data_IF_835529354400
#
_entry.id   IF_835529354400
#
_cell.length_a   1.000
_cell.length_b   1.000
_cell.length_c   1.000
_cell.angle_alpha   90.00
_cell.angle_beta   90.00
_cell.angle_gamma   90.00
#
_symmetry.space_group_name_H-M   'P 1'
#
loop_
_entity.id
_entity.type
_entity.pdbx_description
1 polymer ?
#
# COMPACT_ATOMS: atom_id res chain seq x y z
N UNK A 1 11.96 29.50 17.65
CA UNK A 1 12.66 29.74 16.38
C UNK A 1 13.80 29.42 16.87
N UNK A 2 13.73 27.78 16.53
CA UNK A 2 15.60 27.31 16.45
C UNK A 2 14.95 25.21 16.20
N UNK A 3 14.55 25.26 15.24
CA UNK A 3 14.44 23.71 14.79
C UNK A 3 14.61 23.65 13.38
N UNK A 4 15.10 24.33 12.64
CA UNK A 4 15.47 24.05 10.80
C UNK A 4 16.69 24.48 10.90
N UNK A 5 17.98 23.43 10.62
CA UNK A 5 18.68 23.53 9.93
C UNK A 5 19.76 21.99 9.87
N UNK A 6 19.06 20.48 9.75
CA UNK A 6 19.96 19.35 10.08
C UNK A 6 19.47 18.34 9.65
N UNK A 7 18.51 18.53 8.17
CA UNK A 7 18.65 17.43 7.33
C UNK A 7 18.48 17.95 5.95
N UNK A 8 19.86 18.28 5.66
CA UNK A 8 20.34 18.56 4.18
C UNK A 8 20.86 17.71 3.60
N UNK A 9 21.43 16.87 4.18
CA UNK A 9 22.94 15.62 3.45
C UNK A 9 22.80 14.17 3.41
N UNK A 10 21.38 13.70 3.08
CA UNK A 10 21.34 12.25 3.07
C UNK A 10 20.17 11.78 1.78
N UNK A 11 20.52 12.74 0.81
CA UNK A 11 19.80 11.85 -0.57
C UNK A 11 20.88 12.49 -1.48
N UNK A 12 21.86 11.47 -1.73
CA UNK A 12 22.91 11.56 -2.58
C UNK A 12 21.84 10.52 -3.18
N UNK A 13 21.48 11.30 -4.38
CA UNK A 13 20.49 11.11 -5.93
C UNK A 13 21.44 10.31 -6.20
N UNK A 14 21.48 8.95 -6.55
CA UNK A 14 22.31 7.89 -7.18
C UNK A 14 21.77 8.59 -8.64
N UNK A 15 23.02 8.71 -9.46
CA UNK A 15 22.44 9.04 -11.16
C UNK A 15 22.55 7.82 -11.62
N UNK A 16 21.50 7.10 -12.18
CA UNK A 16 22.03 6.31 -13.15
C UNK A 16 22.67 6.37 -14.51
N UNK A 17 23.63 5.63 -15.02
CA UNK A 17 24.40 5.52 -15.80
C UNK A 17 23.38 5.05 -17.24
N UNK A 18 23.04 6.01 -17.79
CA UNK A 18 22.01 6.44 -19.46
C UNK A 18 23.72 5.68 -20.75
N UNK A 19 22.74 5.27 -21.26
CA UNK A 19 23.60 4.95 -22.84
C UNK A 19 23.16 6.28 -24.00
N UNK A 20 23.66 6.64 -24.49
CA UNK A 20 23.80 7.84 -24.87
C UNK A 20 22.78 7.63 -26.90
N UNK A 21 21.92 8.81 -26.97
CA UNK A 21 20.85 8.59 -27.83
C UNK A 21 21.67 9.39 -29.62
N UNK A 22 22.84 9.30 -29.57
CA UNK A 22 23.00 10.19 -30.42
C UNK A 22 23.81 9.51 -31.67
N UNK A 23 24.20 8.95 -31.82
CA UNK A 23 24.45 7.81 -32.94
C UNK A 23 23.62 6.92 -33.16
N UNK A 24 22.57 6.34 -32.77
CA UNK A 24 21.56 5.53 -32.78
C UNK A 24 20.67 5.52 -34.09
N UNK A 25 20.55 6.52 -34.58
CA UNK A 25 19.45 6.78 -35.63
C UNK A 25 19.96 6.31 -37.33
N UNK A 26 20.92 6.00 -37.48
CA UNK A 26 21.15 5.27 -38.61
C UNK A 26 21.43 3.76 -38.25
N UNK A 27 21.66 3.40 -37.34
CA UNK A 27 21.76 1.89 -37.17
C UNK A 27 20.51 1.06 -36.24
N UNK A 28 19.62 1.77 -35.87
CA UNK A 28 18.32 1.61 -35.07
C UNK A 28 17.63 1.29 -36.11
N UNK A 29 17.81 2.03 -37.16
CA UNK A 29 16.23 2.02 -38.33
C UNK A 29 17.02 0.32 -39.25
N UNK A 30 18.19 -0.05 -39.81
CA UNK A 30 18.48 -1.14 -40.29
C UNK A 30 18.15 -2.22 -39.13
N UNK A 31 18.07 -1.95 -38.01
CA UNK A 31 17.88 -3.07 -36.57
C UNK A 31 16.46 -3.31 -36.75
N UNK A 32 15.64 -2.10 -36.74
CA UNK A 32 14.28 -2.45 -36.66
C UNK A 32 13.78 -2.91 -37.98
N UNK A 33 14.14 -3.44 -38.97
CA UNK A 33 13.84 -3.52 -40.14
C UNK A 33 13.60 -4.84 -40.37
N UNK A 34 15.53 -5.14 -40.09
CA UNK A 34 15.69 -6.82 -39.68
C UNK A 34 14.55 -7.49 -38.77
N UNK A 35 14.19 -6.64 -37.47
CA UNK A 35 13.28 -7.49 -37.13
C UNK A 35 11.77 -7.96 -37.49
N UNK A 36 11.41 -6.65 -37.80
CA UNK A 36 10.16 -6.72 -38.94
C UNK A 36 10.52 -7.95 -39.63
N UNK A 37 11.71 -7.83 -40.80
CA UNK A 37 11.33 -9.01 -42.03
C UNK A 37 11.92 -10.60 -41.30
N UNK A 38 12.48 -10.89 -40.40
CA UNK A 38 12.74 -11.94 -39.67
C UNK A 38 11.01 -12.82 -39.17
N UNK A 39 10.37 -11.62 -38.72
CA UNK A 39 9.48 -12.28 -38.03
C UNK A 39 8.11 -12.72 -38.62
N UNK A 40 8.26 -12.74 -40.30
CA UNK A 40 7.64 -12.82 -41.12
C UNK A 40 7.46 -14.42 -42.53
N UNK A 41 8.97 -14.91 -41.49
CA UNK A 41 9.71 -16.24 -42.35
C UNK A 41 9.68 -17.78 -41.43
N UNK A 42 9.36 -17.84 -40.09
CA UNK A 42 9.77 -18.66 -39.77
C UNK A 42 8.52 -18.78 -37.98
N UNK A 43 7.52 -19.30 -37.42
CA UNK A 43 7.11 -19.24 -35.98
C UNK A 43 7.94 -20.75 -35.01
N UNK A 44 8.92 -19.88 -34.79
CA UNK A 44 9.38 -21.29 -33.84
C UNK A 44 10.73 -20.26 -32.84
N UNK A 45 11.02 -19.96 -31.48
CA UNK A 45 11.37 -19.05 -30.82
C UNK A 45 13.11 -19.44 -30.76
N UNK A 46 13.61 -18.76 -32.08
CA UNK A 46 15.09 -18.79 -31.91
C UNK A 46 15.31 -18.10 -30.49
N UNK A 47 16.50 -18.08 -30.16
CA UNK A 47 17.24 -17.78 -29.21
C UNK A 47 18.19 -17.27 -29.44
N UNK A 48 18.01 -15.82 -29.78
CA UNK A 48 19.08 -14.71 -30.38
C UNK A 48 19.53 -14.23 -29.30
N UNK A 49 21.20 -15.50 -29.08
CA UNK A 49 22.63 -15.28 -28.71
C UNK A 49 23.35 -14.11 -29.18
N UNK A 50 23.17 -12.77 -28.96
CA UNK A 50 23.85 -11.62 -29.04
C UNK A 50 25.45 -11.98 -28.73
N UNK A 51 26.35 -12.20 -29.14
CA UNK A 51 27.53 -12.54 -28.65
C UNK A 51 28.14 -10.77 -28.34
N UNK A 52 29.13 -11.03 -27.29
CA UNK A 52 29.62 -9.98 -26.13
C UNK A 52 30.26 -9.03 -27.58
N UNK A 53 30.53 -9.17 -28.49
CA UNK A 53 31.57 -8.76 -29.21
C UNK A 53 31.22 -7.62 -30.46
N UNK A 54 29.75 -7.80 -30.51
CA UNK A 54 28.60 -6.47 -31.41
C UNK A 54 28.18 -5.02 -30.77
N UNK A 55 27.89 -5.27 -29.11
CA UNK A 55 27.89 -3.91 -27.84
C UNK A 55 29.27 -3.30 -28.14
N UNK A 56 29.40 -2.21 -29.17
CA UNK A 56 30.15 -1.20 -29.12
C UNK A 56 30.05 -0.31 -28.09
N UNK A 57 31.13 -0.09 -27.32
CA UNK A 57 31.05 0.35 -26.30
C UNK A 57 30.11 2.15 -26.18
N UNK A 58 29.04 2.43 -26.27
CA UNK A 58 28.23 3.52 -25.74
C UNK A 58 28.31 4.65 -24.76
N UNK A 59 28.76 5.87 -24.92
CA UNK A 59 29.11 6.13 -23.85
C UNK A 59 28.15 6.11 -22.65
N UNK A 60 28.62 6.07 -21.80
CA UNK A 60 27.73 6.30 -20.00
C UNK A 60 27.49 7.49 -19.87
N UNK A 61 26.70 7.65 -19.42
CA UNK A 61 26.66 9.09 -18.98
C UNK A 61 25.62 9.41 -17.41
N UNK A 62 26.24 9.49 -16.10
CA UNK A 62 25.04 9.66 -15.51
C UNK A 62 24.30 10.98 -15.08
N UNK A 63 22.96 10.44 -15.38
CA UNK A 63 21.44 11.84 -15.46
C UNK A 63 21.03 11.25 -13.95
N UNK A 64 20.28 12.75 -13.85
CA UNK A 64 19.37 12.51 -12.67
C UNK A 64 18.05 11.70 -12.91
N UNK A 65 17.76 10.83 -11.97
CA UNK A 65 16.25 10.19 -11.94
C UNK A 65 15.20 10.93 -12.93
N UNK A 66 15.19 12.14 -12.54
CA UNK A 66 14.23 13.19 -12.77
C UNK A 66 14.07 12.93 -14.99
N UNK A 67 15.11 13.06 -15.00
CA UNK A 67 15.53 13.05 -16.61
C UNK A 67 14.99 11.94 -17.71
N UNK A 68 14.73 10.53 -16.98
CA UNK A 68 14.54 9.58 -17.55
C UNK A 68 13.54 9.56 -18.56
N UNK A 69 13.29 8.71 -19.27
CA UNK A 69 12.02 8.78 -20.28
C UNK A 69 12.33 7.00 -20.71
N UNK A 70 10.86 7.04 -21.21
CA UNK A 70 10.57 5.89 -21.90
C UNK A 70 11.42 5.63 -23.30
N UNK A 71 12.32 4.34 -22.69
CA UNK A 71 12.96 3.73 -24.31
C UNK A 71 14.47 3.83 -23.47
N UNK A 72 14.71 4.65 -22.93
CA UNK A 72 15.75 4.85 -22.02
C UNK A 72 16.94 3.11 -21.37
N UNK A 73 18.03 2.85 -21.75
CA UNK A 73 18.37 1.53 -21.36
C UNK A 73 19.44 1.83 -19.94
N UNK A 74 19.27 1.80 -18.96
CA UNK A 74 19.59 1.84 -17.61
C UNK A 74 20.67 0.71 -17.42
N UNK A 75 22.08 1.07 -17.22
CA UNK A 75 23.14 -0.08 -16.31
C UNK A 75 22.97 -0.12 -15.05
N UNK A 76 22.00 -1.11 -14.04
CA UNK A 76 22.12 -1.03 -12.87
C UNK A 76 22.71 -2.24 -12.43
N UNK A 77 24.31 -1.90 -11.74
CA UNK A 77 24.96 -2.93 -10.91
C UNK A 77 24.55 -3.07 -9.85
N UNK A 78 25.26 -4.05 -9.00
CA UNK A 78 25.06 -5.24 -7.84
C UNK A 78 25.14 -4.14 -6.84
N UNK A 79 24.21 -3.94 -6.01
CA UNK A 79 24.35 -3.15 -4.88
C UNK A 79 23.37 -2.17 -4.88
N UNK A 80 22.91 -1.67 -6.26
CA UNK A 80 21.65 -0.71 -6.59
C UNK A 80 20.41 -0.42 -6.79
N UNK A 81 20.14 0.69 -6.46
CA UNK A 81 18.50 0.95 -6.81
C UNK A 81 18.19 0.74 -7.88
N UNK A 82 17.19 0.10 -8.61
CA UNK A 82 16.65 0.31 -9.82
C UNK A 82 15.71 1.62 -9.99
N UNK A 83 15.92 2.74 -10.73
CA UNK A 83 15.75 3.84 -10.47
C UNK A 83 14.47 3.71 -11.19
N UNK A 84 14.01 3.19 -12.21
CA UNK A 84 12.68 3.15 -13.19
C UNK A 84 12.12 2.18 -13.25
N UNK A 85 10.91 1.89 -13.47
CA UNK A 85 10.24 0.09 -13.98
C UNK A 85 10.76 -0.11 -15.09
N UNK A 86 11.03 -1.32 -15.71
CA UNK A 86 11.89 -1.73 -16.86
C UNK A 86 11.05 -3.22 -16.90
N UNK A 87 12.02 -3.50 -18.05
CA UNK A 87 12.01 -4.83 -18.24
C UNK A 87 13.85 -5.72 -18.58
N UNK A 88 14.43 -6.55 -18.55
CA UNK A 88 15.83 -7.14 -18.54
C UNK A 88 15.66 -7.15 -19.83
N UNK A 89 16.93 -6.29 -20.67
CA UNK A 89 17.59 -6.47 -22.13
C UNK A 89 18.99 -7.28 -21.95
N UNK A 90 19.56 -7.49 -20.91
CA UNK A 90 20.60 -8.52 -20.78
C UNK A 90 21.54 -8.35 -19.25
N UNK A 91 22.04 -9.69 -18.81
CA UNK A 91 22.56 -9.87 -17.57
C UNK A 91 21.37 -10.89 -16.63
N UNK A 92 22.00 -10.84 -15.81
CA UNK A 92 20.73 -12.05 -14.64
C UNK A 92 21.27 -11.61 -13.31
N UNK A 93 20.54 -11.43 -12.40
CA UNK A 93 20.68 -11.33 -10.73
C UNK A 93 19.17 -11.44 -10.08
N UNK A 94 19.92 -11.49 -8.94
CA UNK A 94 18.51 -11.54 -7.74
C UNK A 94 18.35 -10.22 -7.32
N UNK A 95 17.04 -9.86 -7.62
CA UNK A 95 16.51 -8.30 -7.23
C UNK A 95 15.22 -8.73 -5.96
N UNK A 96 16.05 -7.71 -4.59
CA UNK A 96 14.81 -7.96 -3.58
C UNK A 96 13.99 -6.77 -3.94
N UNK A 97 12.77 -7.55 -3.80
CA UNK A 97 11.79 -6.59 -3.98
C UNK A 97 10.91 -6.59 -2.57
N UNK A 98 11.29 -7.06 -1.33
CA UNK A 98 10.86 -6.96 -0.24
C UNK A 98 9.99 -5.78 0.72
N UNK A 99 10.78 -4.45 -0.06
CA UNK A 99 9.90 -3.54 0.57
C UNK A 99 8.92 -2.81 -0.60
N UNK A 100 8.03 -3.88 -1.54
CA UNK A 100 6.99 -4.08 -2.65
C UNK A 100 6.30 -4.91 -1.87
N UNK A 101 6.78 -6.00 -1.71
CA UNK A 101 6.09 -7.27 -2.14
C UNK A 101 5.84 -7.78 -0.82
N UNK A 102 6.59 -7.19 0.49
CA UNK A 102 6.99 -7.95 1.39
C UNK A 102 7.35 -9.74 1.77
N UNK A 103 7.87 -9.85 0.75
CA UNK A 103 8.53 -11.53 0.43
C UNK A 103 10.35 -10.92 0.96
N UNK A 104 10.68 -11.64 1.94
CA UNK A 104 11.99 -11.41 2.47
C UNK A 104 13.34 -12.18 1.60
N UNK A 105 12.91 -13.08 0.42
CA UNK A 105 13.45 -14.06 -0.74
C UNK A 105 13.62 -13.17 -2.02
N UNK A 106 15.24 -12.76 -1.85
CA UNK A 106 15.19 -12.02 -3.20
C UNK A 106 14.86 -12.96 -4.46
N UNK A 107 14.25 -12.28 -5.70
CA UNK A 107 13.93 -13.03 -7.07
C UNK A 107 15.04 -13.20 -7.97
N UNK A 108 15.18 -14.09 -8.77
CA UNK A 108 16.09 -14.47 -9.78
C UNK A 108 15.09 -13.28 -11.03
N UNK A 109 15.97 -12.65 -11.81
CA UNK A 109 15.37 -11.87 -13.06
C UNK A 109 16.73 -12.08 -13.80
N UNK A 110 15.86 -12.27 -15.35
CA UNK A 110 16.64 -12.72 -16.52
C UNK A 110 15.93 -11.96 -17.78
N UNK A 111 16.64 -12.01 -19.15
CA UNK A 111 16.24 -11.40 -20.15
C UNK A 111 14.62 -11.30 -20.06
N UNK A 112 14.22 -10.50 -20.36
CA UNK A 112 12.72 -10.21 -20.86
C UNK A 112 11.83 -10.19 -19.63
N UNK A 113 12.39 -10.25 -18.29
CA UNK A 113 11.58 -10.19 -16.58
C UNK A 113 11.21 -8.58 -16.37
N UNK A 114 10.40 -8.57 -16.21
CA UNK A 114 10.07 -6.86 -15.68
C UNK A 114 10.28 -6.73 -14.20
N UNK A 115 11.04 -5.48 -14.22
CA UNK A 115 11.92 -5.19 -12.87
C UNK A 115 11.20 -3.61 -12.45
N UNK A 116 10.83 -3.26 -11.13
CA UNK A 116 10.52 -2.07 -10.46
C UNK A 116 11.10 -1.40 -9.92
N UNK A 117 11.26 -0.22 -10.12
CA UNK A 117 11.79 1.06 -10.00
C UNK A 117 11.73 0.86 -8.01
N UNK A 118 12.46 1.07 -7.50
CA UNK A 118 12.76 1.21 -5.86
C UNK A 118 13.44 -0.11 -5.54
N UNK A 119 13.03 -1.37 -6.18
CA UNK A 119 14.11 -2.71 -5.81
C UNK A 119 15.40 -2.35 -5.99
N UNK A 120 16.21 -3.18 -5.38
CA UNK A 120 17.65 -3.07 -4.93
C UNK A 120 18.08 -4.66 -5.50
N UNK A 121 19.33 -4.55 -6.92
CA UNK A 121 19.98 -5.30 -7.16
C UNK A 121 20.99 -6.24 -6.30
N UNK A 122 21.27 -7.01 -6.27
CA UNK A 122 21.80 -8.09 -5.24
C UNK A 122 22.93 -8.39 -5.52
N UNK A 123 22.92 -9.06 -6.92
CA UNK A 123 24.11 -10.06 -7.24
C UNK A 123 25.10 -9.42 -9.01
N UNK A 124 24.27 -9.83 -9.64
CA UNK A 124 24.61 -9.34 -11.19
C UNK A 124 24.05 -8.07 -11.68
N UNK A 125 25.13 -7.75 -12.78
CA UNK A 125 25.14 -6.14 -13.53
C UNK A 125 23.70 -6.58 -14.50
N UNK A 126 22.94 -5.55 -14.29
CA UNK A 126 21.70 -5.59 -15.10
C UNK A 126 21.45 -4.60 -16.20
N UNK A 127 21.09 -4.93 -17.53
CA UNK A 127 20.91 -3.94 -18.58
C UNK A 127 19.07 -3.74 -18.61
N UNK A 128 18.81 -2.15 -17.95
CA UNK A 128 17.16 -2.50 -17.94
C UNK A 128 16.51 -1.33 -19.02
N UNK A 129 15.53 -1.60 -19.69
CA UNK A 129 14.63 -0.97 -20.92
C UNK A 129 13.83 -0.46 -20.27
N UNK A 130 13.79 0.90 -19.70
CA UNK A 130 12.49 1.38 -19.24
C UNK A 130 11.45 1.55 -19.88
N UNK A 131 10.15 1.00 -19.31
CA UNK A 131 8.90 1.38 -19.29
C UNK A 131 8.18 2.06 -19.19
N UNK A 132 8.28 2.67 -17.94
CA UNK A 132 7.37 3.48 -17.11
C UNK A 132 8.37 4.52 -16.02
N UNK A 133 8.29 5.49 -16.30
CA UNK A 133 8.74 6.47 -15.04
C UNK A 133 7.67 7.62 -14.32
N UNK A 134 8.42 8.28 -13.67
CA UNK A 134 7.79 9.39 -12.71
C UNK A 134 6.25 8.92 -12.09
N UNK A 135 5.56 9.20 -12.41
CA UNK A 135 3.74 9.18 -12.09
C UNK A 135 2.77 7.51 -12.27
N UNK A 136 3.86 7.02 -13.17
CA UNK A 136 3.18 6.09 -13.62
C UNK A 136 3.53 4.73 -13.04
N UNK A 137 5.17 5.20 -12.46
CA UNK A 137 5.56 3.89 -11.83
C UNK A 137 4.63 3.16 -10.56
N UNK A 138 5.07 2.02 -10.58
CA UNK A 138 4.20 1.07 -9.22
C UNK A 138 4.50 2.10 -8.33
N UNK A 139 5.61 2.00 -7.52
CA UNK A 139 5.96 3.12 -6.74
C UNK A 139 4.91 4.66 -6.52
N UNK A 140 5.02 5.17 -7.43
CA UNK A 140 4.16 6.38 -7.60
C UNK A 140 2.62 5.73 -7.47
N UNK A 141 2.12 5.08 -8.26
CA UNK A 141 0.38 4.63 -7.80
C UNK A 141 0.43 4.26 -6.62
N UNK A 142 1.15 3.29 -5.43
CA UNK A 142 0.76 3.13 -4.12
C UNK A 142 1.06 4.63 -3.82
N UNK A 143 1.96 5.50 -4.02
CA UNK A 143 1.72 6.50 -3.29
C UNK A 143 0.58 7.31 -3.22
N UNK A 144 0.17 7.38 -4.22
CA UNK A 144 -1.26 8.25 -5.13
C UNK A 144 -2.31 7.45 -4.24
N UNK A 145 -2.49 5.81 -4.62
CA UNK A 145 -3.44 5.36 -3.52
C UNK A 145 -3.60 5.97 -2.44
N UNK A 146 -2.41 5.67 -1.66
CA UNK A 146 -2.23 5.83 0.05
C UNK A 146 -2.78 7.61 0.29
N UNK A 147 -2.50 8.30 -0.67
CA UNK A 147 -2.81 9.79 -0.31
C UNK A 147 -4.11 9.82 -0.59
N UNK A 148 -5.10 9.71 -1.70
CA UNK A 148 -6.33 9.09 -2.21
C UNK A 148 -7.16 8.54 -0.30
N UNK A 149 -6.19 7.89 -0.09
CA UNK A 149 -7.14 7.37 1.38
C UNK A 149 -7.21 7.88 2.76
N UNK A 150 -5.85 8.90 2.41
CA UNK A 150 -5.58 9.86 3.70
C UNK A 150 -6.68 11.30 3.60
N UNK A 151 -6.87 11.01 2.19
CA UNK A 151 -7.83 12.83 2.24
C UNK A 151 -9.33 11.99 2.24
N UNK A 152 -9.83 11.48 2.92
CA UNK A 152 -11.39 11.00 2.65
C UNK A 152 -11.86 11.37 4.09
N UNK A 153 -12.65 12.18 3.96
CA UNK A 153 -13.54 12.78 5.42
C UNK A 153 -14.35 11.89 5.98
N UNK A 154 -14.15 11.70 7.15
CA UNK A 154 -14.73 11.00 8.11
C UNK A 154 -16.82 10.95 8.42
N UNK A 155 -17.15 10.12 7.62
CA UNK A 155 -18.37 9.97 7.05
C UNK A 155 -19.54 9.97 8.76
N UNK A 156 -19.32 10.13 9.90
CA UNK A 156 -19.74 10.73 10.60
C UNK A 156 -19.78 12.08 10.75
N UNK A 157 -19.06 12.81 10.34
CA UNK A 157 -18.86 14.45 10.88
C UNK A 157 -19.99 14.94 9.14
N UNK A 158 -20.08 13.93 7.90
CA UNK A 158 -20.67 14.28 7.06
C UNK A 158 -22.42 14.11 7.64
N UNK A 159 -22.87 13.14 8.71
CA UNK A 159 -23.97 12.81 9.12
C UNK A 159 -24.18 13.62 10.36
N UNK A 160 -23.04 14.77 10.73
CA UNK A 160 -23.74 16.04 11.93
C UNK A 160 -24.16 17.35 10.84
N UNK A 161 -23.49 17.59 10.00
CA UNK A 161 -24.04 18.03 8.56
C UNK A 161 -24.80 18.09 8.01
N UNK A 162 -25.48 16.93 8.08
CA UNK A 162 -26.54 16.31 7.36
C UNK A 162 -28.02 16.73 8.04
N UNK A 163 -27.94 16.78 9.56
CA UNK A 163 -29.29 16.87 10.80
C UNK A 163 -28.51 18.22 10.61
N UNK A 164 -28.03 19.01 10.36
CA UNK A 164 -27.75 20.22 10.68
C UNK A 164 -28.47 20.85 9.51
N UNK A 165 -28.40 20.75 8.38
CA UNK A 165 -28.88 21.22 7.36
C UNK A 165 -30.56 21.11 7.12
N UNK A 166 -31.12 19.92 7.78
CA UNK A 166 -32.52 20.03 8.40
C UNK A 166 -33.64 20.41 9.27
N UNK A 167 -32.54 20.44 10.44
CA UNK A 167 -32.63 20.94 11.71
C UNK A 167 -32.85 22.56 11.91
N UNK A 168 -31.91 23.28 10.51
CA UNK A 168 -31.66 24.61 11.12
C UNK A 168 -32.93 25.15 9.98
N UNK A 169 -33.21 24.83 8.77
CA UNK A 169 -34.55 25.45 8.28
C UNK A 169 -35.64 25.12 8.78
N UNK A 170 -35.55 23.85 10.02
CA UNK A 170 -37.26 23.54 10.56
C UNK A 170 -37.00 24.02 11.79
N UNK A 171 -35.91 24.53 12.43
CA UNK A 171 -36.21 25.60 13.60
C UNK A 171 -36.31 27.11 12.70
N UNK A 172 -35.89 27.63 11.69
CA UNK A 172 -36.60 28.64 11.30
C UNK A 172 -38.23 28.89 10.88
N UNK A 173 -38.57 27.85 10.15
CA UNK A 173 -40.34 27.45 9.95
C UNK A 173 -41.14 27.79 11.19
N UNK A 174 -40.43 26.98 12.81
CA UNK A 174 -41.20 26.70 13.34
C UNK A 174 -40.83 28.23 14.54
N UNK A 175 -40.00 28.99 14.31
CA UNK A 175 -39.92 30.14 15.02
C UNK A 175 -40.49 30.94 14.18
N UNK A 176 -40.86 31.18 12.92
CA UNK A 176 -41.87 31.64 12.03
C UNK A 176 -43.57 31.55 12.33
N UNK A 177 -43.91 30.32 12.32
CA UNK A 177 -44.75 29.99 12.35
C UNK A 177 -45.36 30.63 14.21
N UNK A 178 -44.68 30.46 15.35
CA UNK A 178 -44.46 30.80 16.26
C UNK A 178 -44.37 31.99 16.33
N UNK A 179 -43.85 33.25 15.41
CA UNK A 179 -43.90 34.15 15.80
C UNK A 179 -45.54 34.93 14.78
N UNK A 180 -46.21 34.29 13.65
CA UNK A 180 -46.97 34.23 13.05
C UNK A 180 -48.34 33.83 13.94
N UNK A 181 -48.31 32.78 14.94
CA UNK A 181 -49.54 32.62 15.53
C UNK A 181 -49.87 33.61 16.84
N UNK A 182 -48.67 34.11 17.36
CA UNK A 182 -48.27 35.15 18.85
C UNK A 182 -49.07 36.55 17.91
N UNK A 183 -48.46 37.01 16.54
CA UNK A 183 -48.72 37.78 15.72
C UNK A 183 -50.29 38.30 15.15
N UNK A 184 -51.00 36.91 15.05
CA UNK A 184 -52.81 36.81 14.99
C UNK A 184 -53.73 37.14 15.88
N UNK A 185 -52.85 36.37 17.02
CA UNK A 185 -53.85 36.42 18.43
C UNK A 185 -53.42 37.78 18.77
N UNK A 186 -52.22 38.55 18.60
CA UNK A 186 -52.52 39.94 19.18
C UNK A 186 -53.66 40.83 18.51
N UNK A 187 -53.39 41.01 17.31
CA UNK A 187 -54.55 41.91 16.66
C UNK A 187 -55.83 41.91 16.28
N UNK A 188 -55.82 39.86 16.79
CA UNK A 188 -57.60 39.80 17.11
C UNK A 188 -58.02 40.02 18.53
N UNK A 189 -57.21 40.43 19.51
CA UNK A 189 -57.19 40.74 20.66
C UNK A 189 -57.44 39.76 21.56
N UNK A 190 -56.95 38.13 21.35
CA UNK A 190 -57.50 36.71 21.99
C UNK A 190 -57.06 37.08 23.47
N UNK A 191 -55.93 37.69 23.06
CA UNK A 191 -55.11 37.42 25.22
C UNK A 191 -55.40 38.62 25.87
N UNK A 192 -55.39 38.94 27.22
CA UNK A 192 -55.78 39.73 27.80
C UNK A 192 -54.65 40.06 28.00
N UNK A 193 -54.76 41.91 27.77
CA UNK A 193 -54.31 43.26 27.81
C UNK A 193 -53.15 43.19 28.61
N UNK A 194 -54.03 42.44 29.80
CA UNK A 194 -52.74 42.37 31.47
C UNK A 194 -51.12 41.70 30.96
N UNK A 195 -51.12 40.53 29.63
CA UNK A 195 -50.02 40.27 29.45
C UNK A 195 -49.11 40.58 28.52
N UNK A 196 -49.56 41.82 28.07
CA UNK A 196 -48.24 42.88 27.45
C UNK A 196 -48.08 43.61 28.39
N UNK A 197 -46.48 43.63 28.50
CA UNK A 197 -45.83 44.51 29.35
C UNK A 197 -45.77 45.97 28.70
N UNK A 198 -46.66 47.14 29.62
CA UNK A 198 -46.42 48.38 29.32
C UNK A 198 -45.25 48.85 28.22
N UNK A 199 -46.07 49.37 27.19
CA UNK A 199 -45.47 50.03 26.35
C UNK A 199 -44.50 49.46 25.07
N UNK A 200 -44.78 47.42 24.94
CA UNK A 200 -44.54 46.50 23.92
C UNK A 200 -46.01 46.35 22.98
N UNK A 201 -45.17 46.80 21.78
CA UNK A 201 -45.85 46.74 20.54
C UNK A 201 -46.68 44.45 20.41
N UNK A 202 -47.76 44.43 20.02
CA UNK A 202 -48.13 43.16 19.36
C UNK A 202 -47.21 42.32 18.70
N UNK A 203 -46.67 43.16 18.09
CA UNK A 203 -44.94 42.42 17.06
C UNK A 203 -44.37 42.14 17.74
N UNK A 204 -43.79 43.16 18.72
CA UNK A 204 -42.28 43.17 19.31
C UNK A 204 -42.80 42.18 20.13
N UNK A 205 -43.94 41.98 21.07
CA UNK A 205 -44.40 40.22 21.81
C UNK A 205 -44.38 38.98 21.16
N UNK A 206 -45.03 39.39 20.13
CA UNK A 206 -44.60 37.58 18.80
C UNK A 206 -42.98 37.59 18.58
N UNK A 207 -42.50 38.69 18.42
CA UNK A 207 -41.04 39.05 17.79
C UNK A 207 -39.88 38.11 18.86
N UNK A 208 -40.60 38.48 20.22
CA UNK A 208 -39.59 37.83 21.39
C UNK A 208 -39.93 36.27 21.73
N UNK A 209 -41.14 35.87 21.51
CA UNK A 209 -41.44 34.69 21.49
C UNK A 209 -40.45 33.85 20.31
N UNK A 210 -40.41 34.28 19.31
CA UNK A 210 -39.58 33.63 18.01
C UNK A 210 -38.39 33.79 18.12
N UNK A 211 -37.84 34.73 18.90
CA UNK A 211 -36.20 34.92 19.33
C UNK A 211 -36.44 33.52 20.37
N UNK A 212 -37.33 33.69 21.39
CA UNK A 212 -36.92 32.36 22.47
C UNK A 212 -36.77 31.42 22.22
N UNK A 213 -37.62 30.89 21.08
CA UNK A 213 -37.39 29.78 20.09
C UNK A 213 -36.48 28.99 19.31
N UNK A 214 -35.69 30.23 18.65
CA UNK A 214 -34.54 29.98 18.10
C UNK A 214 -33.50 30.12 19.07
N UNK A 215 -33.12 30.66 20.30
CA UNK A 215 -32.34 30.43 21.14
C UNK A 215 -32.04 29.24 21.65
N UNK A 216 -33.18 28.54 22.31
CA UNK A 216 -33.43 27.45 22.96
C UNK A 216 -33.01 26.39 22.22
N UNK A 217 -33.28 26.59 20.57
CA UNK A 217 -33.17 25.08 20.01
C UNK A 217 -31.62 25.52 19.55
N UNK A 218 -30.50 25.90 20.01
CA UNK A 218 -28.85 25.89 19.65
C UNK A 218 -28.91 24.48 19.78
N UNK A 219 -28.20 23.68 18.97
CA UNK A 219 -27.82 22.45 19.13
C UNK A 219 -26.42 22.44 19.60
N UNK A 220 -25.66 23.28 20.12
CA UNK A 220 -24.66 23.47 20.93
C UNK A 220 -23.79 22.67 21.33
N UNK A 221 -24.43 21.80 21.80
CA UNK A 221 -23.76 20.55 22.25
C UNK A 221 -23.53 19.12 20.82
N UNK A 222 -24.29 19.17 20.14
CA UNK A 222 -24.27 18.47 19.09
C UNK A 222 -22.96 18.85 17.80
N UNK A 223 -21.99 19.94 18.04
CA UNK A 223 -20.72 20.06 17.25
C UNK A 223 -19.69 19.47 18.20
N UNK A 224 -19.63 19.81 19.48
CA UNK A 224 -18.34 19.16 20.25
C UNK A 224 -19.28 17.72 21.13
N UNK A 225 -19.79 17.15 20.67
CA UNK A 225 -20.02 15.51 21.07
C UNK A 225 -19.18 14.64 20.00
N UNK A 226 -18.77 14.70 19.09
CA UNK A 226 -18.07 13.63 18.20
C UNK A 226 -16.60 13.71 18.36
N UNK A 227 -16.08 15.13 18.09
CA UNK A 227 -14.46 15.49 18.50
C UNK A 227 -13.95 15.30 19.64
N UNK A 228 -15.13 15.35 20.80
CA UNK A 228 -15.08 14.66 21.84
C UNK A 228 -14.87 13.64 22.38
N UNK A 229 -15.55 12.68 21.27
CA UNK A 229 -15.85 11.22 21.33
C UNK A 229 -14.39 10.77 20.65
N UNK A 230 -13.73 10.72 19.94
CA UNK A 230 -12.84 11.20 19.08
C UNK A 230 -11.39 11.11 19.86
N UNK A 231 -11.38 12.16 20.49
CA UNK A 231 -10.26 12.69 21.09
C UNK A 231 -10.30 11.66 22.29
N UNK A 232 -10.99 11.46 22.76
CA UNK A 232 -10.79 10.46 24.20
C UNK A 232 -10.63 9.21 23.61
N UNK A 233 -11.40 9.09 22.72
CA UNK A 233 -10.97 7.46 22.19
C UNK A 233 -9.75 6.85 21.79
N UNK A 234 -9.15 7.88 20.88
CA UNK A 234 -7.92 7.88 20.39
C UNK A 234 -7.14 7.70 21.73
N UNK A 235 -7.05 8.87 22.46
CA UNK A 235 -6.18 8.64 23.92
C UNK A 235 -6.40 7.26 24.48
N UNK A 236 -7.35 6.87 24.49
CA UNK A 236 -7.38 5.18 25.35
C UNK A 236 -6.85 4.09 24.26
N UNK A 237 -6.92 3.97 22.98
CA UNK A 237 -7.04 3.48 21.94
C UNK A 237 -4.69 3.88 22.57
N UNK A 238 -4.07 4.60 22.22
CA UNK A 238 -2.61 5.00 22.49
C UNK A 238 -2.13 3.90 24.10
N UNK A 239 -3.01 4.16 24.74
CA UNK A 239 -2.42 3.42 26.38
C UNK A 239 -2.79 2.13 26.05
N UNK A 240 -3.03 1.68 24.88
CA UNK A 240 -3.28 0.34 24.88
C UNK A 240 -1.89 0.28 23.33
N UNK A 241 -1.61 0.83 23.12
CA UNK A 241 -0.61 0.51 22.33
C UNK A 241 -1.09 0.52 20.68
N UNK A 242 -2.36 1.07 20.35
CA UNK A 242 -3.28 1.07 19.23
C UNK A 242 -3.22 2.34 18.81
N UNK A 243 -1.95 2.52 17.79
CA UNK A 243 -1.93 3.75 16.84
C UNK A 243 -3.12 3.85 15.75
N UNK A 244 -4.16 5.13 15.90
CA UNK A 244 -5.10 5.28 14.89
C UNK A 244 -4.27 6.50 14.24
N UNK A 245 -4.34 6.55 12.88
CA UNK A 245 -4.15 7.63 12.07
C UNK A 245 -5.20 7.18 11.15
N UNK A 246 -5.39 9.40 10.83
CA UNK A 246 -6.54 9.27 10.00
C UNK A 246 -7.78 9.95 10.92
N UNK A 247 -7.46 10.05 11.76
CA UNK A 247 -8.65 10.80 12.50
C UNK A 247 -9.94 10.27 13.33
N UNK A 248 -10.64 10.77 13.41
CA UNK A 248 -12.09 9.78 13.68
C UNK A 248 -12.42 9.11 12.81
N UNK A 249 -12.33 9.07 11.40
CA UNK A 249 -12.47 8.63 9.97
C UNK A 249 -11.90 6.87 10.75
N UNK A 250 -11.08 6.83 10.83
CA UNK A 250 -10.31 5.60 11.17
C UNK A 250 -11.12 4.98 11.88
N UNK A 251 -10.85 5.30 13.09
CA UNK A 251 -11.98 4.80 14.11
C UNK A 251 -12.96 4.27 13.91
N UNK A 252 -13.79 5.20 13.33
CA UNK A 252 -15.29 5.50 13.17
C UNK A 252 -15.53 3.58 11.99
N UNK A 253 -14.76 3.67 10.82
CA UNK A 253 -14.17 2.28 10.12
C UNK A 253 -14.11 1.37 10.82
N UNK A 254 -13.14 1.19 11.98
CA UNK A 254 -13.00 0.37 12.60
C UNK A 254 -14.28 -0.11 13.40
N UNK A 255 -14.63 0.41 13.78
CA UNK A 255 -15.96 -0.37 14.51
C UNK A 255 -17.02 -0.94 13.68
N UNK A 256 -17.98 -0.63 12.22
CA UNK A 256 -17.71 -0.96 11.52
C UNK A 256 -17.36 -2.39 10.38
N UNK A 257 -16.06 -2.47 10.91
CA UNK A 257 -15.00 -3.98 10.10
C UNK A 257 -15.53 -5.14 10.63
N UNK A 258 -16.28 -6.10 9.86
CA UNK A 258 -16.75 -7.27 10.23
C UNK A 258 -15.69 -8.56 9.68
N UNK A 259 -14.54 -8.38 9.07
CA UNK A 259 -13.81 -8.95 8.67
C UNK A 259 -12.31 -8.22 8.27
N UNK A 260 -11.64 -9.79 9.18
CA UNK A 260 -9.47 -8.30 8.93
C UNK A 260 -9.17 -9.78 8.26
N UNK A 261 -8.72 -9.33 6.80
CA UNK A 261 -7.48 -9.86 6.13
C UNK A 261 -6.27 -9.54 6.97
N UNK A 262 -5.16 -10.60 7.49
CA UNK A 262 -4.34 -10.42 8.00
C UNK A 262 -3.34 -10.63 7.14
N UNK A 263 -2.59 -10.26 6.59
CA UNK A 263 -0.83 -10.43 6.17
C UNK A 263 -0.26 -11.56 6.85
N UNK A 264 0.43 -12.61 6.19
CA UNK A 264 1.08 -13.61 6.47
C UNK A 264 2.36 -13.58 7.24
N UNK A 265 3.47 -12.55 6.54
CA UNK A 265 4.49 -12.13 6.54
C UNK A 265 4.70 -11.19 7.24
N UNK A 266 5.66 -11.07 8.61
CA UNK A 266 5.60 -10.27 9.07
C UNK A 266 4.15 -9.48 9.89
N UNK A 267 3.70 -10.07 9.74
CA UNK A 267 2.10 -10.05 10.55
C UNK A 267 2.02 -10.89 11.48
N UNK A 268 1.67 -12.10 11.13
CA UNK A 268 0.59 -13.47 11.25
C UNK A 268 2.60 -14.17 11.86
N UNK A 269 3.31 -14.05 10.52
CA UNK A 269 4.88 -14.57 10.93
C UNK A 269 6.06 -13.53 11.60
N UNK A 270 7.32 -13.98 12.64
CA UNK A 270 8.33 -13.16 12.85
C UNK A 270 8.87 -12.41 12.21
N UNK A 271 8.65 -12.90 10.55
CA UNK A 271 9.79 -12.27 9.43
C UNK A 271 10.82 -13.08 9.16
N UNK A 272 11.59 -13.60 10.07
CA UNK A 272 12.51 -14.14 9.89
C UNK A 272 12.96 -15.59 9.56
N UNK A 273 13.10 -16.22 8.80
CA UNK A 273 13.33 -17.84 8.39
C UNK A 273 14.46 -18.61 9.27
N UNK A 274 13.58 -19.61 10.05
CA UNK A 274 14.31 -20.36 10.54
C UNK A 274 14.10 -21.64 10.18
N UNK A 275 15.07 -22.04 10.19
CA UNK A 275 15.49 -24.03 9.58
C UNK A 275 14.70 -25.12 10.88
N UNK A 276 13.53 -25.27 10.00
CA UNK A 276 12.38 -26.23 10.63
C UNK A 276 12.86 -27.54 10.74
N UNK A 277 13.73 -28.35 9.70
CA UNK A 277 14.26 -29.28 9.93
C UNK A 277 14.99 -29.84 8.86
N UNK A 278 16.30 -30.52 9.07
CA UNK A 278 17.03 -30.83 8.44
C UNK A 278 16.73 -32.64 8.28
N UNK A 279 16.45 -32.85 7.15
CA UNK A 279 16.54 -34.30 6.61
C UNK A 279 17.82 -35.42 6.02
N UNK A 280 18.88 -35.92 6.64
CA UNK A 280 19.67 -36.47 6.25
C UNK A 280 19.14 -37.85 5.36
N UNK A 281 19.31 -37.97 4.42
CA UNK A 281 19.70 -39.25 3.65
C UNK A 281 20.63 -40.05 3.84
N UNK A 282 20.88 -41.15 4.27
CA UNK A 282 21.47 -42.00 4.56
C UNK A 282 21.39 -42.46 2.96
N UNK A 283 23.02 -42.61 2.41
CA UNK A 283 23.36 -43.35 1.18
C UNK A 283 23.78 -44.37 0.97
N UNK A 284 22.96 -45.98 1.28
CA UNK A 284 23.59 -46.95 1.76
C UNK A 284 23.06 -48.15 0.37
N UNK A 285 22.44 -47.53 -0.43
CA UNK A 285 22.25 -48.34 -1.44
C UNK A 285 22.79 -48.02 -2.65
N UNK A 286 24.05 -47.11 -2.74
CA UNK A 286 24.61 -46.77 -4.22
C UNK A 286 25.90 -47.65 -4.77
N UNK A 287 26.34 -47.85 -3.65
CA UNK A 287 27.80 -49.10 -3.88
C UNK A 287 27.75 -50.46 -3.28
N UNK A 288 26.75 -51.26 -4.65
CA UNK A 288 26.16 -52.49 -4.69
C UNK A 288 27.87 -53.68 -3.82
N UNK A 289 28.06 -54.15 -3.09
CA UNK A 289 29.13 -55.14 -2.92
C UNK A 289 29.34 -56.06 -4.05
N UNK A 290 29.61 -55.87 -5.31
CA UNK A 290 30.51 -57.20 -6.04
C UNK A 290 31.58 -57.83 -5.14
N UNK A 291 30.80 -58.90 -5.05
CA UNK A 291 31.66 -60.15 -5.30
C UNK A 291 32.33 -60.31 -3.92
N UNK A 292 31.83 -61.16 -3.10
CA UNK A 292 32.60 -62.10 -1.67
C UNK A 292 31.91 -62.88 -2.07
N UNK A 293 31.72 -63.94 -2.72
CA UNK A 293 30.97 -65.06 -2.25
C UNK A 293 32.13 -66.31 -1.70
N UNK A 294 31.12 -66.92 -0.65
CA UNK A 294 31.59 -68.07 -0.04
C UNK A 294 32.54 -68.78 0.77
N UNK A 295 32.52 -68.90 2.08
CA UNK A 295 32.54 -69.82 2.68
C UNK A 295 31.52 -69.98 4.07
N UNK A 296 31.34 -71.31 4.06
CA UNK A 296 30.37 -71.42 5.12
C UNK A 296 30.80 -72.67 6.52
N UNK A 297 30.26 -71.84 7.33
CA UNK A 297 30.49 -73.11 8.65
C UNK A 297 29.29 -72.61 9.45
N UNK A 298 28.53 -73.58 9.93
CA UNK A 298 27.70 -74.07 10.70
C UNK A 298 27.73 -73.86 12.09
N UNK A 299 27.42 -73.47 12.96
CA UNK A 299 26.84 -73.67 14.21
C UNK A 299 26.46 -73.22 15.30
N UNK A 300 25.47 -73.31 16.37
CA UNK A 300 24.43 -73.94 16.21
C UNK A 300 23.58 -73.45 17.50
N UNK A 301 21.78 -73.73 17.29
CA UNK A 301 21.24 -74.06 18.61
C UNK A 301 20.49 -72.97 19.74
N UNK A 302 19.28 -72.97 19.58
CA UNK A 302 18.33 -72.91 20.03
C UNK A 302 17.77 -71.48 21.11
N UNK A 303 16.53 -71.41 21.23
CA UNK A 303 15.89 -70.98 22.33
C UNK A 303 15.10 -69.52 22.12
N UNK A 304 13.82 -69.62 21.34
CA UNK A 304 12.87 -69.36 22.12
C UNK A 304 12.23 -68.31 22.93
N UNK A 305 11.17 -67.53 22.76
CA UNK A 305 10.07 -66.92 23.51
C UNK A 305 9.50 -65.56 22.60
N UNK A 306 8.81 -65.27 21.99
CA UNK A 306 7.43 -65.39 22.31
C UNK A 306 7.11 -63.89 22.88
N UNK A 307 6.25 -63.32 22.84
CA UNK A 307 5.44 -61.78 22.79
C UNK A 307 5.48 -60.96 21.73
N UNK A 308 4.49 -60.81 20.72
CA UNK A 308 2.67 -60.36 20.98
C UNK A 308 2.79 -59.02 21.65
N UNK A 309 1.80 -58.04 20.44
CA UNK A 309 1.32 -57.02 21.32
C UNK A 309 1.36 -55.24 20.23
N UNK A 310 1.18 -55.28 19.65
CA UNK A 310 -0.26 -54.78 19.50
C UNK A 310 -0.65 -53.45 19.89
N UNK A 311 -1.08 -52.18 18.86
CA UNK A 311 -1.39 -50.72 19.01
C UNK A 311 -1.02 -49.67 18.96
N UNK A 312 -0.94 -48.72 17.75
CA UNK A 312 -2.28 -47.58 17.60
C UNK A 312 -2.19 -46.07 18.03
N UNK A 313 -2.25 -45.30 17.23
CA UNK A 313 -2.74 -43.62 18.08
C UNK A 313 -1.73 -43.15 18.33
N UNK A 314 -0.86 -41.83 17.34
CA UNK A 314 -2.23 -41.04 16.96
C UNK A 314 -1.84 -40.14 16.03
#
# INVERSE_FOLDING_TARGET
DKCKDKDKDKDKEQSPLVLDRTQTDTSLTDFNDNISHANKTNPNPSTLTLHPSQLKAVAQREVSTQLLHRGDVLKVLPGEKVPADGVVLAGGSFIDESMLTGEPVPKWRSLGDSVVGGTINTSGALLVHVTQTGSKSALAQIVALVQRAQMAKAPVQAYADRISRIFVPAILVMSFLTWLGWYITGVRHWYPSEWLPAGHTPFLFALLFAIAVLVIACPCALGLATPTAVMVGTGVAARLGILIKGGGAALEKASAVSVVAFDKTGTLTVGKPIVAAVKLVALEEAFGREGEGGARTQEGRKGNGNGNGNGNGN
#
